data_IF_438753012568
#
_entry.id   IF_438753012568
#
_cell.length_a   1.000
_cell.length_b   1.000
_cell.length_c   1.000
_cell.angle_alpha   90.00
_cell.angle_beta   90.00
_cell.angle_gamma   90.00
#
_symmetry.space_group_name_H-M   'P 1'
#
loop_
_entity.id
_entity.type
_entity.pdbx_description
1 polymer ?
#
# COMPACT_ATOMS: atom_id res chain seq x y z
N UNK A 1 -10.95 3.34 4.20
CA UNK A 1 -9.77 3.17 2.87
C UNK A 1 -10.70 1.94 2.34
N UNK A 2 -10.91 2.28 0.19
CA UNK A 2 -11.54 1.84 -0.54
C UNK A 2 -10.62 1.18 -1.59
N UNK A 3 -10.78 0.30 -2.41
CA UNK A 3 -10.12 0.17 -3.55
C UNK A 3 -9.98 1.03 -4.29
N UNK A 4 -9.17 1.24 -4.88
CA UNK A 4 -8.38 3.03 -5.75
C UNK A 4 -8.20 3.81 -4.90
N UNK A 5 -8.33 3.92 -3.48
CA UNK A 5 -8.07 4.74 -3.19
C UNK A 5 -6.40 5.20 -3.20
N UNK A 6 -5.44 5.88 -3.08
CA UNK A 6 -3.87 5.94 -2.76
C UNK A 6 -4.09 6.04 -1.38
N UNK A 7 -2.74 5.87 -0.89
CA UNK A 7 -2.02 5.74 0.24
C UNK A 7 -0.09 5.79 -0.22
N UNK A 8 -0.25 6.27 1.82
CA UNK A 8 1.52 6.46 1.57
C UNK A 8 1.69 5.31 2.56
N UNK A 9 3.17 5.00 2.10
CA UNK A 9 3.44 4.03 3.54
C UNK A 9 5.16 3.82 3.68
N UNK A 10 5.54 3.79 4.70
CA UNK A 10 6.85 3.44 4.75
C UNK A 10 7.48 2.13 4.25
N UNK A 11 8.71 2.02 3.57
CA UNK A 11 9.22 1.10 3.31
C UNK A 11 10.79 1.30 2.82
N UNK A 12 11.68 0.73 3.51
CA UNK A 12 12.82 1.04 3.87
C UNK A 12 13.30 1.88 3.68
N UNK A 13 12.73 2.80 5.07
CA UNK A 13 13.22 4.27 5.64
C UNK A 13 12.35 5.38 4.58
N UNK A 14 11.78 5.00 3.58
CA UNK A 14 11.52 5.87 2.44
C UNK A 14 9.59 5.81 2.54
N UNK A 15 9.31 6.78 2.11
CA UNK A 15 7.96 6.82 2.21
C UNK A 15 7.68 6.73 0.66
N UNK A 16 6.95 5.52 0.29
CA UNK A 16 6.09 4.94 -0.69
C UNK A 16 4.36 5.36 -1.09
N UNK A 17 4.06 5.44 -2.11
CA UNK A 17 2.67 6.05 -2.33
C UNK A 17 2.49 4.93 -3.33
N UNK A 18 1.04 4.26 -2.96
CA UNK A 18 0.92 2.97 -3.71
C UNK A 18 -0.93 3.10 -4.20
N UNK A 19 -1.78 1.79 -4.79
CA UNK A 19 -2.74 2.36 -4.83
C UNK A 19 -3.47 1.34 -4.16
N UNK A 20 -4.65 1.30 -3.52
CA UNK A 20 -5.27 0.06 -2.18
C UNK A 20 -5.81 -1.23 -3.46
N UNK A 21 -5.26 -2.17 -3.99
CA UNK A 21 -5.93 -3.03 -4.95
C UNK A 21 -6.66 -3.65 -3.82
N UNK A 22 -7.04 -4.04 -2.92
CA UNK A 22 -7.41 -5.11 -2.32
C UNK A 22 -7.64 -4.54 -0.60
N UNK A 23 -9.04 -5.05 -0.20
CA UNK A 23 -9.17 -4.46 1.28
C UNK A 23 -9.91 -5.38 1.74
N UNK A 24 -9.28 -5.99 3.05
CA UNK A 24 -9.73 -6.86 3.81
C UNK A 24 -9.95 -6.23 5.19
N UNK A 25 -10.18 -7.31 6.25
CA UNK A 25 -10.98 -6.89 7.58
C UNK A 25 -9.81 -5.99 8.42
N UNK A 26 -9.13 -6.41 8.13
CA UNK A 26 -7.81 -5.78 9.29
C UNK A 26 -6.70 -5.68 8.31
N UNK A 27 -6.58 -6.26 6.99
CA UNK A 27 -5.46 -5.66 6.17
C UNK A 27 -5.67 -5.07 5.21
N UNK A 28 -4.70 -4.63 4.11
CA UNK A 28 -4.99 -4.08 2.53
C UNK A 28 -3.74 -4.43 1.94
N UNK A 29 -3.95 -4.51 0.35
CA UNK A 29 -3.58 -5.02 -0.39
C UNK A 29 -2.71 -3.35 -0.94
N UNK A 30 -1.98 -3.16 -1.40
CA UNK A 30 -1.29 -2.25 -2.05
C UNK A 30 -0.76 -2.44 -3.00
N UNK A 31 -0.83 -1.93 -4.02
CA UNK A 31 0.13 -1.82 -5.48
C UNK A 31 0.95 -0.89 -5.36
N UNK A 32 2.04 -0.66 -5.88
CA UNK A 32 2.83 0.14 -5.69
C UNK A 32 4.25 0.15 -6.95
N UNK A 33 5.16 1.04 -7.36
CA UNK A 33 5.58 0.87 -8.47
C UNK A 33 7.17 0.82 -7.38
N UNK A 34 7.98 -0.03 -7.84
CA UNK A 34 9.33 0.25 -6.53
C UNK A 34 10.01 0.39 -8.04
N UNK A 35 11.55 0.87 -8.12
CA UNK A 35 12.27 0.95 -9.34
C UNK A 35 12.79 -0.18 -10.20
N UNK A 36 12.69 -1.66 -8.98
CA UNK A 36 13.22 -2.60 -9.88
C UNK A 36 11.63 -3.46 -9.87
N UNK A 37 10.48 -3.23 -9.50
CA UNK A 37 9.35 -3.96 -9.64
C UNK A 37 7.98 -2.99 -9.72
N UNK A 38 8.08 -3.47 -10.39
CA UNK A 38 6.68 -2.27 -11.35
C UNK A 38 5.20 -3.06 -10.76
N UNK A 39 4.29 -2.52 -10.42
CA UNK A 39 2.91 -3.32 -9.72
C UNK A 39 3.24 -4.30 -8.98
N UNK A 40 4.13 -3.73 -7.95
CA UNK A 40 4.09 -5.22 -6.94
C UNK A 40 3.42 -4.84 -5.85
N UNK A 41 2.79 -5.84 -5.44
CA UNK A 41 1.54 -5.77 -4.33
C UNK A 41 1.75 -6.05 -3.01
N UNK A 42 1.93 -5.64 -1.83
CA UNK A 42 2.44 -5.71 -0.89
C UNK A 42 1.21 -5.91 0.10
N UNK A 43 1.39 -6.33 1.31
CA UNK A 43 0.12 -6.53 2.15
C UNK A 43 0.50 -5.57 3.76
N UNK A 44 -0.40 -5.12 4.11
CA UNK A 44 0.08 -3.66 5.11
C UNK A 44 -1.29 -4.03 6.01
N UNK A 45 -0.96 -3.93 7.15
CA UNK A 45 -1.95 -4.34 8.07
C UNK A 45 -2.92 -2.54 8.31
N UNK A 46 -4.07 -2.42 8.32
CA UNK A 46 -5.06 -0.77 7.91
C UNK A 46 -4.83 0.17 8.68
N UNK A 47 -4.11 -0.38 10.18
CA UNK A 47 -3.93 0.63 11.16
C UNK A 47 -1.95 1.21 10.95
N UNK A 48 -1.31 0.57 10.02
CA UNK A 48 -0.44 1.08 9.73
C UNK A 48 -0.06 1.84 8.89
N UNK A 49 -1.44 2.23 8.52
CA UNK A 49 -1.47 3.10 7.22
C UNK A 49 -2.21 4.67 7.41
N UNK A 50 -2.77 4.54 8.30
CA UNK A 50 -3.11 5.40 8.54
C UNK A 50 -2.71 6.78 9.23
N UNK A 51 -2.74 6.93 8.63
CA UNK A 51 -2.72 7.79 8.82
C UNK A 51 -3.14 8.77 9.25
#
# INVERSE_FOLDING_TARGET
MQEGDKVTFNFAKETKEGTVFKVFEKTVLIKADFPKHKGKIIRRKIHQLEK
#
